data_IF_023808034804
#
_entry.id   IF_023808034804
#
_cell.length_a   1.000
_cell.length_b   1.000
_cell.length_c   1.000
_cell.angle_alpha   90.00
_cell.angle_beta   90.00
_cell.angle_gamma   90.00
#
_symmetry.space_group_name_H-M   'P 1'
#
loop_
_entity.id
_entity.type
_entity.pdbx_description
1 polymer ?
#
# COMPACT_ATOMS: atom_id res chain seq x y z
N UNK A 1 8.23 -3.33 12.04
CA UNK A 1 7.18 -4.61 12.11
C UNK A 1 8.31 -5.19 12.25
N UNK A 2 7.87 -6.01 13.19
CA UNK A 2 8.66 -7.79 13.53
C UNK A 2 8.65 -8.61 12.52
N UNK A 3 9.25 -8.82 11.72
CA UNK A 3 10.06 -9.88 10.31
C UNK A 3 9.09 -10.93 10.86
N UNK A 4 8.86 -11.63 11.50
CA UNK A 4 8.26 -13.10 11.96
C UNK A 4 6.73 -12.53 11.57
N UNK A 5 6.02 -11.05 11.47
CA UNK A 5 5.22 -11.12 11.45
C UNK A 5 4.18 -10.64 9.79
N UNK A 6 5.48 -9.58 9.56
CA UNK A 6 5.59 -9.06 8.40
C UNK A 6 5.87 -10.71 6.99
N UNK A 7 6.28 -11.68 7.56
CA UNK A 7 6.33 -12.68 6.66
C UNK A 7 5.00 -13.87 6.57
N UNK A 8 4.46 -13.43 8.29
CA UNK A 8 2.65 -14.21 8.28
C UNK A 8 2.17 -13.60 7.31
N UNK A 9 1.68 -11.97 7.38
CA UNK A 9 1.04 -11.37 6.58
C UNK A 9 1.35 -12.00 5.04
N UNK A 10 2.65 -11.56 4.60
CA UNK A 10 2.73 -11.64 3.43
C UNK A 10 2.56 -12.99 2.54
N UNK A 11 2.72 -13.92 3.39
CA UNK A 11 2.19 -15.24 3.42
C UNK A 11 0.94 -15.50 2.80
N UNK A 12 0.29 -15.17 3.88
CA UNK A 12 -1.12 -15.43 3.50
C UNK A 12 -2.25 -14.43 2.39
N UNK A 13 -1.62 -12.87 2.60
CA UNK A 13 -1.83 -12.25 1.59
C UNK A 13 -1.90 -12.00 0.23
N UNK A 14 -0.21 -12.29 -0.16
CA UNK A 14 0.33 -12.53 -1.76
C UNK A 14 -0.23 -13.16 -2.63
N UNK A 15 -0.92 -14.21 -2.50
CA UNK A 15 -1.93 -14.78 -3.86
C UNK A 15 -3.00 -13.80 -4.32
N UNK A 16 -4.11 -12.80 -2.99
CA UNK A 16 -4.32 -12.06 -3.64
C UNK A 16 -3.81 -11.00 -3.74
N UNK A 17 -2.93 -10.55 -2.99
CA UNK A 17 -2.39 -9.39 -4.03
C UNK A 17 -2.10 -9.82 -5.20
N UNK A 18 -1.68 -10.92 -5.91
CA UNK A 18 -0.88 -10.87 -7.11
C UNK A 18 -1.38 -11.25 -8.31
N UNK A 19 -3.32 -11.63 -7.60
CA UNK A 19 -4.29 -12.10 -8.40
C UNK A 19 -5.06 -10.77 -9.05
N UNK A 20 -4.99 -9.64 -7.74
CA UNK A 20 -5.29 -8.10 -8.35
C UNK A 20 -4.45 -7.60 -8.37
N UNK A 21 -3.30 -7.11 -8.70
CA UNK A 21 -2.13 -6.18 -8.73
C UNK A 21 -2.36 -5.22 -10.18
N UNK A 22 -2.82 -6.19 -10.99
CA UNK A 22 -3.13 -5.08 -12.28
C UNK A 22 -4.21 -4.02 -12.11
N UNK A 23 -5.16 -4.84 -11.18
CA UNK A 23 -6.71 -4.27 -11.29
C UNK A 23 -6.08 -3.07 -9.87
N UNK A 24 -5.52 -3.19 -9.06
CA UNK A 24 -5.13 -2.13 -8.22
C UNK A 24 -3.96 -0.68 -9.46
N UNK A 25 -3.38 -1.44 -9.80
CA UNK A 25 -2.55 -0.59 -10.67
C UNK A 25 -3.26 0.21 -11.58
N UNK A 26 -4.38 -0.37 -12.54
CA UNK A 26 -5.42 0.76 -13.55
C UNK A 26 -6.10 1.45 -12.55
N UNK A 27 -6.91 0.81 -11.21
CA UNK A 27 -7.55 1.61 -10.79
C UNK A 27 -6.71 3.05 -10.37
N UNK A 28 -5.46 2.62 -9.92
CA UNK A 28 -4.44 3.96 -8.97
C UNK A 28 -4.56 5.10 -10.81
N UNK A 29 -4.06 4.57 -11.98
CA UNK A 29 -3.46 4.95 -12.84
C UNK A 29 -5.24 6.13 -13.74
N UNK A 30 -6.11 5.15 -13.50
CA UNK A 30 -7.68 5.96 -13.67
C UNK A 30 -7.62 7.00 -12.67
N UNK A 31 -7.88 6.91 -11.63
CA UNK A 31 -8.07 7.58 -10.49
C UNK A 31 -7.47 9.03 -10.88
N UNK A 32 -5.76 8.88 -10.93
CA UNK A 32 -4.97 9.82 -11.18
C UNK A 32 -5.65 11.06 -12.57
N UNK A 33 -5.81 10.38 -13.33
CA UNK A 33 -6.41 10.63 -14.65
C UNK A 33 -7.95 11.55 -14.39
N UNK A 34 -8.79 10.78 -13.60
CA UNK A 34 -10.11 11.30 -13.46
C UNK A 34 -9.89 12.61 -12.59
N UNK A 35 -9.42 12.14 -11.33
CA UNK A 35 -9.45 13.19 -10.23
C UNK A 35 -7.94 13.59 -10.10
N UNK A 36 -7.60 14.61 -11.11
CA UNK A 36 -6.32 14.86 -10.51
C UNK A 36 -6.01 16.23 -9.70
N UNK A 37 -7.07 17.02 -9.57
CA UNK A 37 -7.23 18.13 -8.69
C UNK A 37 -7.26 17.65 -7.60
N UNK A 38 -7.60 16.70 -6.44
CA UNK A 38 -7.89 16.07 -5.70
C UNK A 38 -5.97 15.63 -5.40
N UNK A 39 -5.58 15.49 -6.06
CA UNK A 39 -4.24 15.25 -5.70
C UNK A 39 -2.98 16.36 -5.55
N UNK A 40 -3.72 17.40 -6.50
CA UNK A 40 -3.06 18.36 -6.57
C UNK A 40 -3.30 19.41 -5.25
N UNK A 41 -4.18 19.23 -4.69
CA UNK A 41 -5.34 19.91 -3.24
C UNK A 41 -4.60 19.27 -1.96
N UNK A 42 -4.19 18.25 -2.35
CA UNK A 42 -2.92 17.39 -1.14
C UNK A 42 -1.42 17.58 -1.40
N UNK A 43 -1.25 19.01 -1.89
CA UNK A 43 -0.17 19.61 -2.58
C UNK A 43 0.99 18.94 -2.87
N UNK A 44 0.29 17.91 -3.76
CA UNK A 44 1.16 16.90 -5.39
C UNK A 44 1.43 18.32 -6.56
N UNK A 45 2.74 18.17 -6.72
CA UNK A 45 3.02 18.79 -8.19
C UNK A 45 2.18 18.93 -9.06
N UNK A 46 1.59 19.79 -9.59
CA UNK A 46 0.85 19.61 -11.05
C UNK A 46 0.76 18.91 -12.62
N UNK A 47 2.56 18.92 -12.61
CA UNK A 47 3.05 18.28 -14.03
C UNK A 47 3.31 16.76 -13.58
N UNK A 48 3.54 16.94 -12.35
CA UNK A 48 4.35 15.39 -11.67
C UNK A 48 2.38 14.31 -11.75
N UNK A 49 1.51 14.94 -11.17
CA UNK A 49 0.34 14.54 -11.15
C UNK A 49 -0.28 14.06 -12.69
N UNK A 50 -0.22 14.88 -13.20
CA UNK A 50 -0.64 14.82 -14.53
C UNK A 50 0.36 14.26 -15.55
N UNK A 51 1.85 14.15 -15.56
CA UNK A 51 2.16 13.36 -16.58
C UNK A 51 2.83 11.72 -15.99
N UNK A 52 3.05 11.65 -14.47
CA UNK A 52 3.74 10.62 -14.65
C UNK A 52 3.22 9.56 -13.01
N UNK A 53 2.48 10.43 -12.09
CA UNK A 53 2.30 10.33 -11.28
C UNK A 53 1.31 8.59 -11.43
N UNK A 54 0.67 8.61 -12.28
CA UNK A 54 -0.60 7.40 -12.80
C UNK A 54 0.78 6.14 -12.96
N UNK A 55 0.96 6.46 -13.75
CA UNK A 55 2.61 5.72 -14.20
C UNK A 55 3.47 4.86 -13.56
N UNK A 56 3.98 5.70 -12.33
CA UNK A 56 4.75 5.22 -11.27
C UNK A 56 3.93 4.67 -9.87
N UNK A 57 2.87 4.96 -9.81
CA UNK A 57 1.74 3.91 -9.31
C UNK A 57 1.92 2.74 -9.91
N UNK A 58 1.27 2.66 -10.89
CA UNK A 58 0.90 0.87 -11.70
C UNK A 58 2.66 0.37 -11.62
N UNK A 59 3.62 1.31 -12.27
CA UNK A 59 5.20 0.21 -11.93
C UNK A 59 4.93 -0.41 -10.93
N UNK A 60 4.90 0.59 -10.07
CA UNK A 60 5.24 -0.30 -8.34
C UNK A 60 4.44 -0.97 -7.80
N UNK A 61 2.94 -0.50 -8.45
CA UNK A 61 2.41 -1.97 -7.75
C UNK A 61 2.39 -3.22 -8.77
N UNK A 62 2.90 -3.41 -9.74
CA UNK A 62 3.46 -4.30 -10.40
C UNK A 62 4.48 -5.17 -10.26
N UNK A 63 5.65 -3.89 -9.73
CA UNK A 63 6.94 -4.73 -9.30
C UNK A 63 7.04 -5.63 -8.42
N UNK A 64 6.35 -5.37 -7.24
CA UNK A 64 6.04 -6.75 -6.00
C UNK A 64 7.01 -6.61 -5.10
N UNK A 65 8.05 -5.55 -5.49
CA UNK A 65 9.26 -5.81 -4.57
C UNK A 65 9.68 -4.03 -4.67
N UNK A 66 10.83 -3.85 -3.98
CA UNK A 66 11.70 -2.67 -4.24
C UNK A 66 11.60 -2.11 -2.79
N UNK A 67 12.10 -0.67 -2.76
CA UNK A 67 12.58 0.04 -1.23
C UNK A 67 12.16 1.51 -1.57
N UNK A 68 11.33 2.24 -2.19
CA UNK A 68 11.04 3.02 -2.25
C UNK A 68 9.61 3.63 -1.39
N UNK A 69 10.41 4.12 -0.73
CA UNK A 69 9.44 5.23 0.69
C UNK A 69 8.28 6.50 -0.71
N UNK A 70 8.81 6.72 -1.41
CA UNK A 70 8.27 7.54 -1.93
C UNK A 70 7.11 6.94 -2.69
N UNK A 71 7.31 5.64 -2.99
CA UNK A 71 6.39 5.22 -4.02
C UNK A 71 4.87 4.43 -3.17
N UNK A 72 5.47 4.25 -1.53
CA UNK A 72 4.32 4.07 -0.63
C UNK A 72 3.33 5.39 -0.26
N UNK A 73 4.06 6.80 -0.60
CA UNK A 73 3.80 7.99 -0.85
C UNK A 73 2.62 8.05 -1.65
N UNK A 74 3.72 7.93 -2.83
CA UNK A 74 2.39 8.12 -3.99
C UNK A 74 1.29 6.82 -4.18
N UNK A 75 1.16 5.98 -4.19
CA UNK A 75 0.01 4.87 -3.96
C UNK A 75 -0.88 5.45 -2.84
N UNK A 76 -0.37 5.28 -1.41
CA UNK A 76 -1.49 5.60 -0.63
C UNK A 76 -2.18 6.59 -0.46
N UNK A 77 -1.35 8.13 -1.12
CA UNK A 77 -2.32 8.94 -1.53
C UNK A 77 -3.34 9.26 -2.87
N UNK A 78 -2.94 8.22 -3.85
CA UNK A 78 -3.79 7.93 -4.95
C UNK A 78 -5.29 7.14 -4.37
N UNK A 79 -4.46 5.94 -3.39
CA UNK A 79 -6.02 5.35 -2.75
C UNK A 79 -7.12 5.86 -1.78
N UNK A 80 -5.83 7.14 -1.02
CA UNK A 80 -6.43 7.80 0.05
C UNK A 80 -7.64 9.19 -0.95
N UNK A 81 -7.95 9.37 -2.35
CA UNK A 81 -8.51 9.97 -3.15
C UNK A 81 -9.61 8.98 -3.35
N UNK A 82 -9.58 7.38 -3.76
CA UNK A 82 -10.81 6.59 -4.02
C UNK A 82 -11.16 6.26 -2.86
N UNK A 83 -10.71 6.69 -1.77
CA UNK A 83 -11.53 6.15 -0.52
C UNK A 83 -11.50 7.47 -0.03
N UNK A 84 -12.31 8.45 -0.61
CA UNK A 84 -12.67 9.55 -0.33
C UNK A 84 -14.03 9.77 0.77
N UNK A 85 -13.89 10.54 1.82
CA UNK A 85 -15.47 10.13 2.27
C UNK A 85 -15.06 9.20 3.99
N UNK A 86 -14.20 8.06 3.82
CA UNK A 86 -14.03 7.64 4.47
C UNK A 86 -13.28 7.80 5.96
N UNK A 87 -13.49 7.43 7.28
CA UNK A 87 -13.01 8.27 8.75
C UNK A 87 -11.70 7.45 8.80
N UNK A 88 -11.01 7.32 9.72
CA UNK A 88 -9.87 6.74 9.81
C UNK A 88 -9.64 5.50 10.57
N UNK A 89 -10.99 4.87 11.01
CA UNK A 89 -11.70 3.77 11.59
C UNK A 89 -12.22 3.29 10.36
N UNK A 90 -12.83 3.63 9.44
CA UNK A 90 -13.01 2.25 8.52
C UNK A 90 -11.65 2.29 7.57
N UNK A 91 -10.58 3.19 7.45
CA UNK A 91 -9.07 2.70 6.82
C UNK A 91 -8.99 1.85 7.39
N UNK A 92 -9.41 1.86 8.53
CA UNK A 92 -8.44 0.80 9.75
C UNK A 92 -8.98 -0.88 9.69
N UNK A 93 -10.06 -0.89 9.46
CA UNK A 93 -11.12 -2.23 9.83
C UNK A 93 -11.56 -2.49 8.20
N UNK A 94 -10.97 -2.89 7.04
CA UNK A 94 -11.68 -3.81 6.01
C UNK A 94 -12.13 -5.17 6.09
N UNK A 95 -13.07 -5.50 5.78
CA UNK A 95 -13.71 -6.68 6.10
C UNK A 95 -13.42 -7.62 4.93
N UNK A 96 -12.71 -7.50 3.98
CA UNK A 96 -12.27 -7.81 3.15
C UNK A 96 -11.51 -9.60 2.91
N UNK A 97 -10.42 -9.12 4.27
CA UNK A 97 -9.61 -10.55 4.53
C UNK A 97 -10.61 -11.45 5.71
N UNK A 98 -11.53 -11.17 6.20
CA UNK A 98 -12.59 -12.17 6.40
C UNK A 98 -13.58 -12.85 5.61
N UNK A 99 -13.83 -12.00 4.64
CA UNK A 99 -14.97 -12.87 3.53
C UNK A 99 -14.27 -13.38 2.90
N UNK A 100 -12.95 -13.46 2.54
CA UNK A 100 -12.01 -14.19 1.29
C UNK A 100 -11.88 -15.76 1.56
N UNK A 101 -12.26 -16.29 3.11
CA UNK A 101 -11.97 -18.00 3.24
C UNK A 101 -13.02 -18.62 2.39
N UNK A 102 -13.98 -17.50 1.65
CA UNK A 102 -15.69 -18.59 1.42
C UNK A 102 -15.35 -19.09 -0.44
N UNK A 103 -14.31 -18.49 -0.58
CA UNK A 103 -14.47 -18.92 -2.63
C UNK A 103 -13.52 -18.01 -3.20
N UNK A 104 -12.52 -18.72 -3.52
CA UNK A 104 -11.14 -17.83 -4.84
C UNK A 104 -12.17 -17.35 -5.87
N UNK A 105 -12.68 -16.54 -6.18
CA UNK A 105 -13.33 -14.91 -7.40
C UNK A 105 -12.18 -14.50 -7.39
N UNK A 106 -11.38 -14.45 -8.81
CA UNK A 106 -10.96 -12.70 -8.73
C UNK A 106 -12.06 -12.14 -9.38
N UNK A 107 -11.99 -10.70 -8.87
CA UNK A 107 -12.98 -9.73 -8.90
C UNK A 107 -12.62 -9.36 -10.24
N UNK A 108 -13.61 -8.82 -11.27
CA UNK A 108 -13.61 -8.19 -12.37
C UNK A 108 -13.67 -6.79 -11.83
N UNK A 109 -13.92 -5.93 -10.76
CA UNK A 109 -13.37 -4.98 -10.49
C UNK A 109 -13.11 -4.63 -8.64
N UNK A 110 -12.48 -3.75 -8.35
CA UNK A 110 -11.90 -3.40 -6.57
C UNK A 110 -12.98 -2.56 -6.41
N UNK A 111 -14.12 -2.82 -5.64
CA UNK A 111 -14.50 -2.14 -4.59
C UNK A 111 -13.23 -1.18 -3.37
N UNK A 112 -13.53 -0.36 -2.82
CA UNK A 112 -13.10 0.94 -1.94
C UNK A 112 -12.09 -0.19 -0.91
N UNK A 113 -12.71 -0.49 -0.77
CA UNK A 113 -12.49 -1.48 0.39
C UNK A 113 -11.44 -2.57 -0.11
N UNK A 114 -11.61 -3.69 -1.08
CA UNK A 114 -10.13 -4.09 -1.81
C UNK A 114 -9.44 -3.18 -2.10
N UNK A 115 -9.41 -2.50 -2.92
CA UNK A 115 -8.46 -0.96 -3.11
C UNK A 115 -7.69 -0.76 -2.01
N UNK A 116 -8.37 -0.38 -0.80
CA UNK A 116 -7.70 -0.18 0.72
C UNK A 116 -6.65 -1.64 1.13
N UNK A 117 -7.62 -2.54 1.17
CA UNK A 117 -7.18 -3.90 1.46
C UNK A 117 -5.15 -4.07 0.94
N UNK A 118 -5.55 -4.19 -0.31
CA UNK A 118 -4.43 -4.60 -1.62
C UNK A 118 -3.38 -3.27 -0.80
N UNK A 119 -3.48 -2.04 -0.87
CA UNK A 119 -2.42 -0.75 -0.50
C UNK A 119 -1.91 -1.14 0.40
N UNK A 120 -2.68 -1.96 1.48
CA UNK A 120 -1.95 -2.59 3.05
C UNK A 120 -1.14 -3.21 2.42
N UNK A 121 -1.37 -5.02 1.73
CA UNK A 121 -0.49 -5.17 1.40
C UNK A 121 1.16 -4.86 0.62
N UNK A 122 0.68 -3.78 -0.50
CA UNK A 122 1.74 -3.09 -1.00
C UNK A 122 2.62 -2.15 0.03
N UNK A 123 2.02 -2.26 0.79
CA UNK A 123 2.98 -1.34 1.75
C UNK A 123 3.75 -2.45 3.27
N UNK A 124 3.16 -3.21 3.13
CA UNK A 124 4.05 -4.53 3.94
C UNK A 124 5.12 -5.35 3.08
N UNK A 125 4.66 -5.22 1.63
CA UNK A 125 5.79 -5.71 0.75
C UNK A 125 6.84 -4.69 0.83
N UNK A 126 6.86 -3.14 0.55
CA UNK A 126 7.67 -2.22 0.82
C UNK A 126 8.49 -2.30 2.25
N UNK A 127 7.83 -2.38 3.48
CA UNK A 127 8.15 -2.54 4.66
C UNK A 127 9.72 -2.65 4.42
N UNK A 128 10.47 -2.06 5.06
CA UNK A 128 12.10 -2.84 5.26
C UNK A 128 11.49 -3.41 6.74
N UNK A 129 12.45 -4.41 7.68
CA UNK A 129 12.90 -4.49 8.56
C UNK A 129 13.41 -3.45 9.48
N UNK A 130 12.56 -3.44 10.69
CA UNK A 130 13.52 -2.08 11.64
C UNK A 130 15.28 -3.08 12.03
N UNK A 131 16.18 -2.75 11.57
CA UNK A 131 17.45 -3.53 12.36
C UNK A 131 17.39 -3.55 13.57
N UNK A 132 17.15 -4.47 13.88
CA UNK A 132 16.99 -5.40 15.61
C UNK A 132 18.81 -5.15 16.20
N UNK A 133 19.55 -5.10 15.28
CA UNK A 133 21.04 -5.52 15.35
C UNK A 133 21.21 -4.27 16.18
N UNK A 134 20.59 -2.91 15.77
CA UNK A 134 21.03 -2.01 16.42
C UNK A 134 20.54 -1.59 18.07
N UNK A 135 19.91 -2.60 18.23
CA UNK A 135 19.80 -2.91 20.01
C UNK A 135 20.62 -3.51 20.42
N UNK A 136 21.17 -4.80 19.90
CA UNK A 136 22.26 -5.52 20.11
C UNK A 136 24.02 -4.85 20.16
N UNK A 137 24.16 -3.86 19.30
CA UNK A 137 25.41 -3.06 18.77
C UNK A 137 25.05 -1.44 20.51
N UNK A 138 24.13 -1.62 21.14
CA UNK A 138 24.35 -1.21 22.22
C UNK A 138 25.38 -0.89 23.51
N UNK A 139 26.60 0.27 23.31
CA UNK A 139 27.76 -0.31 24.40
C UNK A 139 27.17 -0.35 25.69
N UNK A 140 27.56 -1.45 25.87
CA UNK A 140 27.65 -2.14 27.60
C UNK A 140 27.59 -0.63 28.81
N UNK A 141 28.36 0.24 28.13
CA UNK A 141 28.79 1.30 29.22
C UNK A 141 26.82 1.94 29.02
N UNK A 142 26.02 1.96 28.52
CA UNK A 142 24.71 2.76 29.28
C UNK A 142 23.51 1.73 30.02
N UNK A 143 24.76 0.69 30.48
CA UNK A 143 23.37 -0.61 30.77
C UNK A 143 23.94 -0.21 32.57
N UNK A 144 25.10 0.70 32.72
CA UNK A 144 25.07 0.76 34.19
C UNK A 144 25.62 2.82 34.38
N UNK A 145 24.53 3.18 34.53
CA UNK A 145 24.96 4.90 35.35
C UNK A 145 23.64 4.70 36.26
#
# INVERSE_FOLDING_TARGET
>A
MHRGLRDILLAYSKPIMDSHRSLLADLCRETVTTNPEALIAQGWHPHFVRSSMGDMAASAIMAGQGDSGDLVRVVTAIVRVIAEGWSVEELDCVEVWRRQGAGRSVLERLDVASAVALTKVFVVERSQELDYQMYHDLPTSLYFA
#
